data_IF_385108642775
#
_entry.id   IF_385108642775
#
_cell.length_a   1.000
_cell.length_b   1.000
_cell.length_c   1.000
_cell.angle_alpha   90.00
_cell.angle_beta   90.00
_cell.angle_gamma   90.00
#
_symmetry.space_group_name_H-M   'P 1'
#
loop_
_entity.id
_entity.type
_entity.pdbx_description
1 polymer ?
#
# COMPACT_ATOMS: atom_id res chain seq x y z
N UNK A 1 60.22 3.25 -32.51
CA UNK A 1 59.81 3.51 -31.62
C UNK A 1 58.50 4.07 -31.08
N UNK A 2 57.12 3.64 -31.34
CA UNK A 2 56.10 4.40 -31.11
C UNK A 2 55.01 3.63 -30.51
N UNK A 3 54.97 3.65 -29.03
CA UNK A 3 54.19 2.63 -28.15
C UNK A 3 52.66 3.01 -28.66
N UNK A 4 51.49 1.88 -28.83
CA UNK A 4 49.96 1.98 -28.99
C UNK A 4 49.83 1.47 -27.22
N UNK A 5 48.97 2.70 -26.97
CA UNK A 5 48.28 2.44 -25.74
C UNK A 5 47.19 2.05 -26.08
N UNK A 6 46.83 0.82 -25.44
CA UNK A 6 45.28 0.52 -25.80
C UNK A 6 44.72 1.03 -24.13
N UNK A 7 43.69 1.52 -24.74
CA UNK A 7 42.62 2.14 -23.42
C UNK A 7 41.67 0.98 -23.51
N UNK A 8 41.99 -0.12 -22.39
CA UNK A 8 41.04 -0.55 -21.94
C UNK A 8 39.70 -0.09 -21.33
N UNK A 9 38.47 0.88 -21.57
CA UNK A 9 37.49 0.96 -20.66
C UNK A 9 36.70 -0.09 -20.14
N UNK A 10 37.18 -0.63 -19.00
CA UNK A 10 36.19 -1.14 -18.11
C UNK A 10 34.70 -0.30 -18.03
N UNK A 11 33.51 -0.59 -18.49
CA UNK A 11 32.54 0.06 -18.62
C UNK A 11 32.06 -0.51 -17.01
N UNK A 12 31.83 -0.29 -15.91
CA UNK A 12 31.44 -0.85 -14.65
C UNK A 12 29.85 -1.20 -15.31
N UNK A 13 28.87 -1.92 -15.57
CA UNK A 13 27.66 -1.64 -15.78
C UNK A 13 26.95 -1.40 -14.09
N UNK A 14 26.32 -0.52 -14.48
CA UNK A 14 25.25 -0.10 -13.57
C UNK A 14 24.09 -0.41 -14.16
N UNK A 15 23.58 -1.68 -13.93
CA UNK A 15 22.15 -2.18 -14.41
C UNK A 15 21.40 -1.16 -13.39
N UNK A 16 20.52 -0.02 -13.95
CA UNK A 16 20.09 0.94 -13.63
C UNK A 16 18.55 -0.23 -13.50
N UNK A 17 18.23 -1.06 -12.24
CA UNK A 17 17.33 -1.32 -12.16
C UNK A 17 15.87 -0.53 -12.33
N UNK A 18 14.72 -1.09 -12.65
CA UNK A 18 13.22 -0.80 -13.85
C UNK A 18 12.50 -0.85 -12.74
N UNK A 19 11.49 0.19 -12.18
CA UNK A 19 10.94 0.52 -10.76
C UNK A 19 9.59 -0.04 -11.06
N UNK A 20 8.45 -0.24 -10.09
CA UNK A 20 7.04 -0.76 -10.26
C UNK A 20 6.53 -0.74 -9.12
N UNK A 21 4.98 -0.38 -9.13
CA UNK A 21 4.42 0.72 -8.23
C UNK A 21 5.32 2.32 -9.24
N UNK A 22 4.08 3.49 -9.06
CA UNK A 22 4.76 3.98 -10.30
C UNK A 22 6.30 4.36 -10.02
N UNK A 23 7.18 3.89 -10.41
CA UNK A 23 8.61 4.55 -10.09
C UNK A 23 8.94 3.36 -8.41
N UNK A 24 8.46 2.48 -8.40
CA UNK A 24 9.19 1.36 -7.42
C UNK A 24 9.79 0.15 -7.43
N UNK A 25 9.85 -1.17 -7.21
CA UNK A 25 10.32 -2.14 -7.49
C UNK A 25 10.04 -3.55 -7.17
N UNK A 26 9.84 -4.57 -7.54
CA UNK A 26 9.58 -6.07 -7.20
C UNK A 26 9.94 -5.83 -5.65
N UNK A 27 9.00 -6.30 -4.94
CA UNK A 27 9.17 -6.92 -3.48
C UNK A 27 10.18 -7.74 -3.43
N UNK A 28 10.40 -8.33 -2.96
CA UNK A 28 11.12 -9.28 -2.57
C UNK A 28 9.84 -10.46 -2.00
N UNK A 29 9.72 -12.04 -2.44
CA UNK A 29 8.95 -12.44 -2.17
C UNK A 29 8.20 -12.57 -1.02
N UNK A 30 7.35 -12.26 -0.48
CA UNK A 30 6.58 -12.81 1.08
C UNK A 30 7.57 -11.42 1.72
N UNK A 31 7.80 -10.63 1.55
CA UNK A 31 8.65 -9.61 2.16
C UNK A 31 7.58 -8.54 3.05
N UNK A 32 6.60 -8.47 2.46
CA UNK A 32 5.57 -8.09 3.24
C UNK A 32 4.42 -8.66 3.50
N UNK A 33 4.83 -9.34 4.38
CA UNK A 33 3.54 -10.72 5.11
C UNK A 33 2.35 -10.29 5.41
N UNK A 34 2.52 -8.92 5.79
CA UNK A 34 0.79 -8.59 6.37
C UNK A 34 -0.19 -8.24 4.83
N UNK A 35 0.66 -7.94 3.68
CA UNK A 35 0.23 -7.20 2.16
C UNK A 35 -0.99 -8.87 2.28
N UNK A 36 -2.11 -8.50 1.87
CA UNK A 36 -3.73 -9.21 1.39
C UNK A 36 -4.09 -8.30 0.12
N UNK A 37 -4.37 -9.15 -1.09
CA UNK A 37 -5.34 -9.16 -1.97
C UNK A 37 -6.78 -9.35 -1.48
N UNK A 38 -7.69 -8.19 -1.57
CA UNK A 38 -8.80 -8.40 -1.96
C UNK A 38 -9.43 -8.71 -3.08
N UNK A 39 -10.36 -10.15 -2.97
CA UNK A 39 -10.63 -10.13 -4.53
C UNK A 39 -12.12 -10.73 -4.80
N UNK A 40 -12.56 -10.22 -5.85
CA UNK A 40 -14.09 -10.72 -5.93
C UNK A 40 -14.41 -11.21 -7.63
N UNK A 41 -13.78 -12.21 -8.42
CA UNK A 41 -13.19 -12.52 -9.08
C UNK A 41 -12.28 -12.24 -9.98
N UNK A 42 -11.60 -11.07 -9.53
CA UNK A 42 -9.70 -10.51 -9.54
C UNK A 42 -9.85 -9.68 -8.62
N UNK A 43 -8.36 -9.29 -8.86
CA UNK A 43 -7.94 -8.72 -7.60
C UNK A 43 -7.98 -6.87 -7.92
N UNK A 44 -8.83 -5.99 -7.02
CA UNK A 44 -9.64 -4.88 -6.94
C UNK A 44 -8.79 -3.91 -5.87
N UNK A 45 -8.38 -4.64 -5.22
CA UNK A 45 -8.29 -3.87 -3.94
C UNK A 45 -6.91 -4.29 -3.25
N UNK A 46 -6.08 -3.88 -1.96
CA UNK A 46 -5.20 -4.35 -1.45
C UNK A 46 -6.23 -4.37 -0.07
N UNK A 47 -5.13 -4.70 1.05
CA UNK A 47 -5.23 -4.65 2.46
C UNK A 47 -4.16 -4.65 3.23
N UNK A 48 -4.10 -4.81 4.53
CA UNK A 48 -3.31 -4.93 5.61
C UNK A 48 -3.95 -6.21 6.56
N UNK A 49 -3.37 -7.07 7.12
CA UNK A 49 -3.43 -8.35 7.79
C UNK A 49 -3.25 -7.44 9.50
N UNK A 50 -3.82 -7.00 10.17
CA UNK A 50 -3.70 -6.65 11.88
C UNK A 50 -3.76 -7.49 12.67
N UNK A 51 -4.71 -8.47 12.18
CA UNK A 51 -4.49 -9.90 13.39
C UNK A 51 -4.67 -11.16 12.62
N UNK A 52 -4.99 -11.85 13.26
CA UNK A 52 -5.52 -13.72 12.74
C UNK A 52 -6.46 -13.29 11.97
N UNK A 53 -7.91 -12.59 12.39
CA UNK A 53 -9.11 -12.51 11.88
C UNK A 53 -9.46 -10.91 11.39
N UNK A 54 -8.30 -10.05 11.08
CA UNK A 54 -8.90 -8.89 10.84
C UNK A 54 -7.85 -7.98 9.89
N UNK A 55 -8.86 -7.74 8.63
CA UNK A 55 -7.65 -6.87 7.86
C UNK A 55 -8.23 -5.31 7.73
N UNK A 56 -7.02 -4.33 7.35
CA UNK A 56 -7.62 -3.08 7.30
C UNK A 56 -8.00 -3.02 6.00
N UNK A 57 -8.16 -1.94 5.35
CA UNK A 57 -8.42 -1.47 3.70
C UNK A 57 -9.45 -0.44 3.93
N UNK A 58 -8.96 0.30 2.40
CA UNK A 58 -9.98 1.57 2.10
C UNK A 58 -11.95 1.49 2.17
N UNK A 59 -12.51 2.37 3.03
CA UNK A 59 -13.58 2.21 2.85
C UNK A 59 -14.43 2.19 1.20
N UNK A 60 -13.72 2.75 0.46
CA UNK A 60 -13.94 2.97 -1.32
C UNK A 60 -14.04 1.78 -1.71
N UNK A 61 -13.09 1.10 -1.24
CA UNK A 61 -12.99 -0.61 -2.03
C UNK A 61 -13.85 -1.78 -1.38
N UNK A 62 -15.18 -0.99 -0.62
CA UNK A 62 -16.35 -1.72 -0.02
C UNK A 62 -16.84 -2.76 -0.86
N UNK A 63 -17.13 -3.99 -0.95
CA UNK A 63 -17.92 -5.11 -1.78
C UNK A 63 -18.96 -5.89 -0.38
N UNK A 64 -19.97 -6.38 -0.49
CA UNK A 64 -20.82 -7.18 0.13
C UNK A 64 -19.99 -8.72 0.81
N UNK A 65 -19.50 -8.86 -0.07
CA UNK A 65 -18.45 -10.03 0.17
C UNK A 65 -17.58 -10.11 -0.70
N UNK A 66 -16.03 -10.36 0.34
CA UNK A 66 -14.46 -10.24 -0.44
C UNK A 66 -14.39 -12.20 -0.18
N UNK A 67 -13.09 -11.94 -1.05
CA UNK A 67 -12.38 -12.91 -0.68
C UNK A 67 -11.04 -12.42 -0.69
N UNK A 68 -10.37 -12.80 0.86
CA UNK A 68 -9.31 -12.30 1.11
C UNK A 68 -7.56 -13.29 1.14
N UNK A 69 -6.99 -13.03 0.01
CA UNK A 69 -5.71 -13.75 -0.39
C UNK A 69 -4.48 -13.53 0.52
N UNK A 70 -3.75 -14.20 1.07
CA UNK A 70 -2.88 -13.99 2.04
C UNK A 70 -1.66 -14.98 1.56
N UNK A 71 -0.80 -14.48 1.78
CA UNK A 71 0.75 -14.94 0.92
C UNK A 71 0.90 -15.09 0.12
N UNK A 72 0.01 -14.13 -1.03
CA UNK A 72 0.81 -13.70 -2.04
C UNK A 72 1.82 -13.36 -2.50
N UNK A 73 2.65 -13.84 -3.44
CA UNK A 73 3.46 -12.47 -4.08
C UNK A 73 3.03 -12.56 -5.56
N UNK A 74 2.67 -13.70 -6.38
CA UNK A 74 2.03 -13.23 -7.88
C UNK A 74 0.78 -13.95 -7.72
N UNK A 75 -0.43 -12.80 -8.24
CA UNK A 75 -1.47 -13.06 -7.85
C UNK A 75 -2.26 -13.80 -9.05
N UNK A 76 -1.55 -14.05 -9.75
CA UNK A 76 -2.04 -14.78 -10.95
C UNK A 76 -1.35 -16.58 -11.07
N UNK A 77 -0.44 -16.92 -9.67
CA UNK A 77 0.30 -18.14 -9.86
C UNK A 77 0.08 -18.56 -8.91
N UNK A 78 -0.57 -20.28 -8.86
CA UNK A 78 -0.60 -20.29 -7.34
C UNK A 78 1.01 -21.15 -6.88
N UNK A 79 1.12 -20.25 -5.72
CA UNK A 79 3.05 -20.72 -5.62
C UNK A 79 2.84 -21.62 -3.98
N UNK A 80 1.58 -22.56 -3.62
CA UNK A 80 1.62 -23.28 -2.78
C UNK A 80 1.88 -22.61 -1.04
N UNK A 81 1.93 -21.43 -1.16
CA UNK A 81 1.97 -20.67 0.18
C UNK A 81 0.54 -19.69 0.68
N UNK A 82 -0.53 -19.57 -0.45
CA UNK A 82 -1.25 -18.50 -0.35
C UNK A 82 -2.69 -19.49 0.86
N UNK A 83 -2.69 -18.65 1.50
CA UNK A 83 -4.29 -18.79 2.11
C UNK A 83 -5.75 -17.96 1.41
N UNK A 84 -6.90 -18.43 1.03
CA UNK A 84 -8.11 -17.77 0.46
C UNK A 84 -9.16 -18.08 1.78
N UNK A 85 -9.47 -16.75 2.00
CA UNK A 85 -10.30 -16.85 3.31
C UNK A 85 -11.41 -15.80 2.75
N UNK A 86 -12.93 -15.96 2.69
CA UNK A 86 -13.65 -15.03 2.25
C UNK A 86 -14.00 -14.21 3.41
N UNK A 87 -14.83 -13.31 3.80
CA UNK A 87 -15.19 -12.46 4.93
C UNK A 87 -16.15 -12.64 5.26
N UNK A 88 -16.21 -12.79 6.20
CA UNK A 88 -17.67 -13.16 7.35
C UNK A 88 -18.07 -11.65 7.46
N UNK A 89 -17.90 -10.40 7.92
CA UNK A 89 -17.86 -8.96 8.35
C UNK A 89 -17.18 -8.12 7.69
N UNK A 90 -17.97 -6.84 6.42
CA UNK A 90 -16.90 -5.87 6.17
C UNK A 90 -17.53 -4.69 6.43
N UNK A 91 -16.78 -4.09 7.43
CA UNK A 91 -17.49 -2.76 8.01
C UNK A 91 -16.59 -1.32 7.75
N UNK A 92 -17.23 -0.40 6.64
CA UNK A 92 -16.56 1.21 6.86
C UNK A 92 -16.77 1.84 8.03
N UNK A 93 -15.62 2.71 7.98
CA UNK A 93 -15.81 3.87 9.42
C UNK A 93 -17.29 4.24 9.22
N UNK A 94 -17.84 4.38 10.00
CA UNK A 94 -19.34 5.37 10.11
C UNK A 94 -19.44 6.94 9.53
N UNK A 95 -18.10 7.43 9.40
CA UNK A 95 -17.99 8.83 9.00
C UNK A 95 -17.41 8.55 7.80
N UNK A 96 -17.55 7.40 6.64
CA UNK A 96 -16.94 7.40 5.64
C UNK A 96 -17.90 8.41 4.84
N UNK A 97 -16.81 9.48 4.01
CA UNK A 97 -17.52 10.31 2.75
C UNK A 97 -17.47 10.04 1.65
N UNK A 98 -18.13 9.47 0.64
CA UNK A 98 -17.81 9.09 -0.79
C UNK A 98 -17.34 10.43 -1.89
N UNK A 99 -18.10 11.41 -1.10
CA UNK A 99 -17.82 12.68 -1.92
C UNK A 99 -16.15 13.36 -2.15
N UNK A 100 -15.80 13.44 -0.92
CA UNK A 100 -14.73 13.87 -0.32
C UNK A 100 -13.49 13.03 0.08
N UNK A 101 -14.10 11.28 0.06
CA UNK A 101 -12.99 10.50 0.41
C UNK A 101 -12.53 10.71 1.40
N UNK A 102 -13.07 11.64 2.64
CA UNK A 102 -13.41 11.35 3.87
C UNK A 102 -13.09 10.00 4.97
N UNK A 103 -12.66 10.02 6.12
CA UNK A 103 -12.74 8.72 6.94
C UNK A 103 -12.45 7.55 6.00
N UNK A 104 -11.85 7.46 5.03
CA UNK A 104 -12.00 6.34 4.25
C UNK A 104 -10.69 5.11 4.48
N UNK A 105 -11.29 3.97 5.49
CA UNK A 105 -10.90 3.34 5.91
C UNK A 105 -11.98 1.87 6.53
N UNK A 106 -11.54 1.35 6.49
CA UNK A 106 -12.55 -0.31 6.44
C UNK A 106 -12.42 -1.56 7.32
N UNK A 107 -12.66 -1.87 8.40
CA UNK A 107 -12.34 -3.27 8.65
C UNK A 107 -13.18 -4.46 8.30
N UNK A 108 -12.26 -5.58 7.81
CA UNK A 108 -12.68 -7.01 7.45
C UNK A 108 -12.65 -7.82 8.45
N UNK A 109 -13.35 -8.48 8.62
CA UNK A 109 -13.60 -10.06 9.43
C UNK A 109 -13.89 -10.74 8.56
N UNK A 110 -12.51 -12.18 9.26
CA UNK A 110 -12.43 -13.34 8.00
C UNK A 110 -13.40 -14.10 8.92
N UNK A 111 -13.82 -14.93 7.58
CA UNK A 111 -14.72 -16.00 8.42
C UNK A 111 -14.20 -17.69 9.18
N UNK A 112 -12.87 -17.30 9.37
CA UNK A 112 -11.67 -18.42 10.24
C UNK A 112 -10.43 -17.06 9.83
N UNK A 113 -9.82 -17.66 11.19
CA UNK A 113 -9.01 -16.96 11.38
C UNK A 113 -7.24 -17.79 10.48
N UNK A 114 -6.77 -16.45 9.68
CA UNK A 114 -5.56 -17.06 9.33
C UNK A 114 -4.46 -17.77 9.72
N UNK A 115 -3.40 -18.61 9.18
CA UNK A 115 -2.87 -19.22 9.73
C UNK A 115 -1.36 -18.60 9.60
N UNK A 116 -0.98 -18.01 10.96
CA UNK A 116 0.05 -16.82 10.91
C UNK A 116 1.50 -18.10 10.75
N UNK A 117 2.58 -17.52 9.79
CA UNK A 117 3.39 -18.47 9.57
C UNK A 117 4.62 -17.55 9.05
N UNK A 118 5.77 -17.91 8.25
CA UNK A 118 6.73 -16.57 7.58
C UNK A 118 6.46 -15.85 6.65
N UNK A 119 4.98 -16.42 5.76
CA UNK A 119 4.54 -15.92 4.39
C UNK A 119 3.37 -14.70 5.04
N UNK A 120 2.46 -15.37 6.70
CA UNK A 120 1.66 -14.55 6.37
C UNK A 120 1.55 -14.20 8.11
N UNK A 121 1.81 -12.69 8.13
CA UNK A 121 2.02 -12.02 9.41
C UNK A 121 1.20 -10.62 9.71
N UNK A 122 0.21 -10.74 10.63
CA UNK A 122 0.14 -9.18 10.91
C UNK A 122 1.55 -7.81 11.13
N UNK A 123 0.34 -6.91 10.48
CA UNK A 123 1.09 -5.61 10.97
C UNK A 123 1.31 -5.04 12.09
N UNK A 124 1.69 -4.36 12.78
CA UNK A 124 1.40 -3.28 14.13
C UNK A 124 0.61 -2.25 13.54
N UNK A 125 -1.02 -2.18 14.66
CA UNK A 125 -1.42 -0.92 14.61
C UNK A 125 -0.41 0.65 15.33
N UNK A 126 -0.66 1.30 14.77
CA UNK A 126 -0.17 2.47 15.41
C UNK A 126 -0.62 3.17 16.75
N UNK A 127 0.84 3.60 17.62
CA UNK A 127 0.36 4.09 18.95
C UNK A 127 0.09 5.31 18.55
N UNK A 128 0.88 5.99 17.52
CA UNK A 128 0.95 7.34 17.24
C UNK A 128 1.14 7.76 15.87
N UNK A 129 1.08 8.82 15.62
CA UNK A 129 0.94 9.26 14.18
C UNK A 129 2.79 9.49 13.48
N UNK A 130 3.18 9.02 12.74
CA UNK A 130 3.87 9.23 11.87
C UNK A 130 4.47 10.82 11.71
N UNK A 131 5.70 11.42 11.70
CA UNK A 131 5.76 12.72 11.60
C UNK A 131 6.43 13.08 10.28
N UNK A 132 6.36 13.94 9.87
CA UNK A 132 6.93 14.36 8.49
C UNK A 132 8.54 14.14 8.18
N UNK A 133 8.66 13.85 6.89
CA UNK A 133 9.83 12.91 6.58
C UNK A 133 10.13 11.55 6.97
N UNK A 134 9.20 11.07 7.65
CA UNK A 134 9.39 9.79 8.74
C UNK A 134 9.59 8.86 6.40
N UNK A 135 10.30 8.24 6.43
CA UNK A 135 10.24 7.09 5.30
C UNK A 135 9.33 6.41 5.76
N UNK A 136 8.70 5.18 4.46
CA UNK A 136 7.99 4.51 4.69
C UNK A 136 7.43 3.98 3.44
N UNK A 137 7.34 2.79 3.79
CA UNK A 137 7.32 1.82 2.51
C UNK A 137 5.48 1.45 2.18
N UNK A 138 5.15 1.56 0.60
CA UNK A 138 4.02 1.14 0.67
C UNK A 138 4.09 0.00 -0.41
N UNK A 139 3.08 -0.88 -0.78
CA UNK A 139 2.93 -1.99 -1.50
C UNK A 139 1.79 -2.34 -1.79
N UNK A 140 1.77 -2.79 -3.22
CA UNK A 140 0.52 -3.32 -4.08
C UNK A 140 0.24 -3.79 -5.38
N UNK A 141 -0.50 -4.46 -6.02
CA UNK A 141 -0.36 -4.86 -7.29
C UNK A 141 -1.46 -4.08 -8.26
N UNK A 142 -1.44 -2.66 -7.93
CA UNK A 142 -2.05 -1.84 -9.05
C UNK A 142 -1.49 -1.45 -10.14
N UNK A 143 -1.25 -0.50 -10.78
CA UNK A 143 -0.78 0.01 -12.35
C UNK A 143 -0.17 0.52 -11.90
N UNK A 144 1.41 -0.01 -12.25
CA UNK A 144 2.68 0.58 -12.58
C UNK A 144 3.23 1.34 -13.62
N UNK A 145 1.99 1.92 -15.00
CA UNK A 145 2.79 2.95 -16.03
C UNK A 145 3.88 2.10 -16.81
N UNK A 146 4.27 1.30 -15.95
CA UNK A 146 5.06 0.87 -16.98
C UNK A 146 5.00 -0.29 -18.13
N UNK A 147 5.36 -0.34 -19.42
CA UNK A 147 5.22 -2.19 -19.95
C UNK A 147 6.04 -3.33 -19.99
N UNK A 148 7.39 -2.74 -19.03
CA UNK A 148 8.05 -4.36 -18.55
C UNK A 148 8.03 -4.71 -17.13
N UNK A 149 6.84 -3.58 -16.53
CA UNK A 149 7.07 -4.14 -15.18
C UNK A 149 5.12 -5.10 -15.23
N UNK A 150 5.81 -6.31 -14.78
CA UNK A 150 5.15 -7.23 -14.11
C UNK A 150 4.01 -7.08 -12.73
N UNK A 151 3.09 -6.45 -12.78
CA UNK A 151 1.76 -6.12 -12.27
C UNK A 151 1.14 -7.19 -11.32
N UNK A 152 1.77 -8.40 -12.26
CA UNK A 152 0.69 -9.63 -11.22
C UNK A 152 1.76 -9.90 -10.14
N UNK A 153 3.09 -9.69 -9.87
CA UNK A 153 3.62 -9.47 -8.81
C UNK A 153 4.05 -7.98 -7.90
N UNK A 154 4.39 -8.53 -6.84
CA UNK A 154 3.70 -7.57 -5.82
C UNK A 154 5.14 -6.49 -5.57
N UNK A 155 4.45 -5.06 -5.72
CA UNK A 155 5.53 -3.82 -6.10
C UNK A 155 6.01 -2.96 -4.48
N UNK A 156 6.66 -2.46 -4.64
CA UNK A 156 7.17 -1.86 -2.80
C UNK A 156 7.66 -0.29 -3.85
N UNK A 157 7.40 0.41 -2.86
CA UNK A 157 8.09 1.64 -3.10
C UNK A 157 7.99 2.56 -1.35
N UNK A 158 9.24 3.06 -1.34
CA UNK A 158 9.96 3.63 -0.53
C UNK A 158 9.23 5.70 -0.78
N UNK A 159 8.52 5.76 0.10
CA UNK A 159 8.12 7.06 0.32
C UNK A 159 8.34 8.08 1.13
N UNK A 160 8.44 9.57 1.54
CA UNK A 160 8.38 9.91 2.93
C UNK A 160 6.96 10.87 2.74
N UNK A 161 6.82 10.49 4.17
CA UNK A 161 5.42 11.37 4.96
C UNK A 161 5.79 12.95 4.30
N UNK A 162 5.23 13.49 3.46
CA UNK A 162 5.00 15.09 3.76
C UNK A 162 4.63 15.54 4.80
N UNK A 163 4.76 17.55 4.81
CA UNK A 163 4.82 17.85 5.57
C UNK A 163 2.69 18.58 5.09
N UNK A 164 1.65 18.28 5.89
CA UNK A 164 0.83 19.20 6.26
C UNK A 164 0.27 20.36 5.15
N UNK A 165 1.46 21.32 5.07
CA UNK A 165 1.27 22.39 4.35
C UNK A 165 1.85 21.89 3.25
N UNK A 166 2.72 20.86 2.68
CA UNK A 166 2.64 20.66 1.03
C UNK A 166 1.78 20.11 0.63
N UNK A 167 1.30 19.13 1.56
CA UNK A 167 -0.30 18.46 1.34
C UNK A 167 -1.38 19.34 0.96
N UNK A 168 -1.18 20.35 1.87
CA UNK A 168 -2.70 21.41 1.38
C UNK A 168 -2.63 22.41 0.20
N UNK A 169 -0.99 22.52 -0.28
CA UNK A 169 -0.89 23.23 -1.18
C UNK A 169 -0.72 22.31 -2.30
N UNK A 170 -0.87 21.05 -2.47
CA UNK A 170 -1.12 20.30 -3.68
C UNK A 170 -2.42 19.79 -3.81
N UNK A 171 -3.55 20.16 -2.75
CA UNK A 171 -4.92 19.82 -2.76
C UNK A 171 -5.22 20.71 -1.96
N UNK A 172 -5.55 22.23 -2.36
CA UNK A 172 -6.12 23.54 -1.45
C UNK A 172 -7.64 23.24 -1.45
N UNK A 173 -8.04 22.86 -0.08
CA UNK A 173 -8.95 23.03 1.20
C UNK A 173 -9.79 21.63 0.73
N UNK A 174 -8.89 20.44 -0.19
CA UNK A 174 -9.08 18.64 0.38
C UNK A 174 -8.96 17.91 1.29
N UNK A 175 -7.78 18.34 1.98
CA UNK A 175 -7.03 17.30 2.85
C UNK A 175 -7.88 17.66 4.17
N UNK A 176 -7.91 16.85 4.65
CA UNK A 176 -8.57 16.54 6.02
C UNK A 176 -7.82 15.95 7.62
N UNK A 177 -8.22 16.07 8.32
CA UNK A 177 -7.25 15.92 9.73
C UNK A 177 -7.42 14.31 9.46
N UNK A 178 -8.18 13.25 8.59
CA UNK A 178 -8.14 12.04 8.88
C UNK A 178 -7.29 11.43 7.48
N UNK A 179 -6.50 12.18 6.76
CA UNK A 179 -5.77 12.30 5.56
C UNK A 179 -4.38 12.64 5.75
N UNK A 180 -2.94 12.11 5.28
CA UNK A 180 -1.82 13.02 4.74
C UNK A 180 -1.46 12.68 3.44
N UNK A 181 -0.30 12.82 2.95
CA UNK A 181 0.36 12.83 1.56
C UNK A 181 1.75 12.30 2.08
N UNK A 182 2.02 11.39 1.06
CA UNK A 182 3.22 10.58 1.04
C UNK A 182 3.68 10.88 -0.45
N UNK A 183 5.16 10.76 -0.46
CA UNK A 183 5.63 10.58 -1.67
C UNK A 183 6.53 11.93 -2.30
N UNK A 184 6.88 12.24 -3.54
CA UNK A 184 7.95 13.22 -3.98
C UNK A 184 6.88 14.10 -5.19
N UNK A 185 7.22 15.00 -4.89
CA UNK A 185 6.40 16.32 -5.47
C UNK A 185 7.07 16.70 -7.10
N UNK A 186 8.01 16.26 -7.02
CA UNK A 186 8.82 15.79 -8.24
C UNK A 186 7.88 15.26 -9.25
N UNK A 187 7.60 14.38 -8.67
CA UNK A 187 6.34 13.18 -9.67
C UNK A 187 7.54 12.04 -10.15
N UNK A 188 7.26 11.22 -10.90
CA UNK A 188 7.53 9.64 -11.44
C UNK A 188 7.76 8.67 -10.55
N UNK A 189 7.36 8.85 -9.01
CA UNK A 189 7.26 8.07 -8.02
C UNK A 189 5.91 8.12 -7.22
N UNK A 190 4.68 6.82 -7.34
CA UNK A 190 3.30 6.99 -6.55
C UNK A 190 2.99 5.83 -6.42
N UNK A 191 1.65 5.34 -5.52
CA UNK A 191 1.00 4.59 -5.49
C UNK A 191 0.10 4.82 -6.76
N UNK A 192 -0.91 3.53 -7.65
CA UNK A 192 -1.77 3.93 -8.47
C UNK A 192 -3.11 3.26 -8.40
N UNK A 193 -3.81 2.78 -9.45
CA UNK A 193 -5.15 2.40 -9.55
C UNK A 193 -4.61 0.58 -9.09
N UNK A 194 -5.89 0.51 -8.27
CA UNK A 194 -5.61 -0.93 -7.64
C UNK A 194 -4.22 -1.28 -6.43
N UNK A 195 -3.77 -0.39 -6.20
CA UNK A 195 -2.70 -0.29 -4.73
C UNK A 195 -4.17 0.27 -3.57
N UNK A 196 -5.08 1.18 -3.77
CA UNK A 196 -6.17 0.69 -3.07
C UNK A 196 -6.41 0.46 -1.81
N UNK A 197 -6.45 0.51 -0.57
CA UNK A 197 -6.71 -0.21 0.86
C UNK A 197 -5.10 -0.89 1.00
N UNK A 198 -4.35 -1.18 -0.27
CA UNK A 198 -2.46 -1.02 0.49
C UNK A 198 -1.95 -0.67 1.70
N UNK A 199 -1.05 -1.02 2.14
CA UNK A 199 -0.37 -0.40 3.30
C UNK A 199 0.31 0.70 3.15
N UNK A 200 0.58 1.45 4.31
CA UNK A 200 2.09 2.47 4.17
C UNK A 200 2.60 1.80 5.47
N UNK A 201 3.67 1.67 5.62
CA UNK A 201 4.52 1.01 7.10
C UNK A 201 5.88 1.84 6.98
N UNK A 202 5.67 2.30 8.01
CA UNK A 202 6.87 2.80 8.61
C UNK A 202 7.08 2.44 9.95
N UNK A 203 8.09 2.05 9.78
CA UNK A 203 9.29 1.81 10.94
C UNK A 203 8.55 0.03 11.27
N UNK A 204 7.63 -0.66 10.49
CA UNK A 204 7.01 -1.72 10.59
C UNK A 204 5.77 -1.56 11.75
N UNK A 205 5.48 -0.49 11.59
CA UNK A 205 3.88 0.39 12.12
C UNK A 205 3.14 0.34 10.73
N UNK A 206 1.64 0.45 10.65
CA UNK A 206 0.98 0.52 9.47
C UNK A 206 0.03 2.38 9.83
N UNK A 207 0.88 2.96 9.46
CA UNK A 207 0.68 4.50 9.34
C UNK A 207 -0.37 5.37 8.42
N UNK A 208 -0.51 4.16 6.71
CA UNK A 208 -1.47 4.69 5.79
C UNK A 208 -2.09 3.40 5.60
N UNK A 209 -3.24 4.01 4.67
CA UNK A 209 -3.69 2.88 3.44
C UNK A 209 -4.13 3.65 2.26
N UNK A 210 -3.64 3.50 1.01
CA UNK A 210 -3.85 3.84 0.00
C UNK A 210 -4.87 3.99 -0.10
N UNK A 211 -5.13 5.66 -0.69
CA UNK A 211 -6.77 6.27 -0.49
C UNK A 211 -6.75 6.74 -2.39
N UNK A 212 -6.38 8.28 -2.64
CA UNK A 212 -6.47 8.87 -3.55
C UNK A 212 -5.71 9.29 -3.75
N UNK A 213 -5.49 10.04 -4.93
CA UNK A 213 -4.63 11.34 -5.74
C UNK A 213 -5.08 11.47 -7.04
N UNK A 214 -4.20 12.79 -7.47
CA UNK A 214 -4.89 13.18 -9.29
C UNK A 214 -3.94 12.52 -9.72
N UNK A 215 -4.45 11.38 -10.65
CA UNK A 215 -3.67 10.91 -11.51
C UNK A 215 -2.40 9.94 -10.51
N UNK A 216 -1.50 9.39 -11.33
CA UNK A 216 -0.26 8.66 -10.60
C UNK A 216 0.85 9.47 -10.86
N UNK A 217 1.99 9.31 -9.82
CA UNK A 217 3.16 10.25 -9.99
C UNK A 217 3.16 11.36 -10.95
N UNK A 218 2.35 12.05 -11.00
CA UNK A 218 1.69 13.52 -11.47
C UNK A 218 2.75 14.47 -10.41
N UNK A 219 3.45 15.26 -11.05
CA UNK A 219 4.57 16.71 -10.09
C UNK A 219 3.23 17.54 -9.71
N UNK A 220 3.33 17.83 -8.38
CA UNK A 220 2.69 18.14 -7.37
C UNK A 220 1.55 18.01 -6.93
N UNK A 221 1.20 16.09 -7.30
CA UNK A 221 0.72 15.60 -7.01
C UNK A 221 0.41 14.68 -6.26
N UNK A 222 1.30 14.29 -5.33
CA UNK A 222 1.61 13.10 -4.07
C UNK A 222 0.26 12.40 -4.07
N UNK A 223 0.56 11.08 -3.62
CA UNK A 223 -0.18 10.09 -3.38
C UNK A 223 -0.92 10.53 -2.01
N UNK A 224 -2.76 10.44 -1.69
CA UNK A 224 -2.95 11.07 -0.35
C UNK A 224 -3.39 9.55 0.41
N UNK A 225 -3.10 9.69 1.69
CA UNK A 225 -3.41 8.14 2.64
C UNK A 225 -4.41 8.35 3.46
N UNK A 226 -5.29 7.51 4.21
CA UNK A 226 -6.01 7.38 5.22
C UNK A 226 -4.60 7.28 6.65
N UNK A 227 -5.49 8.27 7.31
CA UNK A 227 -3.97 8.35 8.38
C UNK A 227 -4.52 7.60 9.62
N UNK A 228 -3.86 6.43 9.77
CA UNK A 228 -4.36 5.35 10.95
C UNK A 228 -4.10 5.98 11.73
N UNK A 229 -3.59 6.64 12.62
CA UNK A 229 -3.76 6.86 13.89
C UNK A 229 -4.76 7.64 14.52
N UNK A 230 -5.36 7.74 13.61
CA UNK A 230 -6.39 8.98 13.73
C UNK A 230 -7.68 7.91 14.39
N UNK A 231 -7.96 6.64 13.20
CA UNK A 231 -8.63 5.35 13.60
C UNK A 231 -8.27 4.49 14.92
N UNK A 232 -7.27 4.40 15.49
CA UNK A 232 -6.67 3.58 16.73
C UNK A 232 -7.85 2.67 17.47
N UNK A 233 -8.44 3.87 18.06
CA UNK A 233 -10.02 3.57 19.01
C UNK A 233 -11.19 3.05 18.53
N UNK A 234 -11.43 3.58 17.13
CA UNK A 234 -12.37 2.65 16.31
C UNK A 234 -12.35 1.21 15.49
N UNK A 235 -10.68 1.41 15.49
CA UNK A 235 -10.57 -0.17 14.91
C UNK A 235 -10.33 -0.91 16.36
N UNK A 236 -9.68 -0.67 17.53
CA UNK A 236 -9.72 -1.73 18.53
C UNK A 236 -11.20 -2.01 19.17
N UNK A 237 -12.20 -0.94 19.25
CA UNK A 237 -13.27 -0.92 19.22
C UNK A 237 -14.23 -1.99 18.35
N UNK A 238 -14.13 -2.01 17.05
CA UNK A 238 -15.14 -2.44 16.53
C UNK A 238 -14.48 -4.02 16.32
N UNK A 239 -13.47 -4.06 16.50
CA UNK A 239 -12.30 -5.32 16.20
C UNK A 239 -12.96 -6.65 17.86
N UNK A 240 -12.90 -5.43 19.06
CA UNK A 240 -13.77 -5.74 20.06
C UNK A 240 -15.06 -6.58 20.37
N UNK A 241 -15.66 -5.88 19.44
CA UNK A 241 -17.30 -5.59 19.44
C UNK A 241 -17.81 -6.43 18.23
N UNK A 242 -16.44 -7.46 17.65
CA UNK A 242 -17.19 -8.31 16.40
C UNK A 242 -16.90 -9.50 16.16
#
# INVERSE_FOLDING_TARGET
MRSLVFLVLLGAAFALDDDKIVGGYECTAHSQPWQVSLNSGYHFCGGSLVSEYWVVSAAHCYKSRVEVRLGEHNIVVNEGREQFISSEKVIRHPNYDSWIIDSDIMLIKLSKPATLNQYVQPVALPSGCAAAGTMCRVSGWGNTMSSTADSNKLQCLEIPILSDRDCNNSYPGMITDTMFCAGYLEGGKDSCQGDSGGPVVCDGVLQGIVSWGYGCAEKNHPGVYGKVCMFSQWIADTMRSN
#
